data_IF_803052467607
#
_entry.id   IF_803052467607
#
_cell.length_a   1.000
_cell.length_b   1.000
_cell.length_c   1.000
_cell.angle_alpha   90.00
_cell.angle_beta   90.00
_cell.angle_gamma   90.00
#
_symmetry.space_group_name_H-M   'P 1'
#
loop_
_entity.id
_entity.type
_entity.pdbx_description
1 polymer ?
#
# COMPACT_ATOMS: atom_id res chain seq x y z
N UNK A 1 -56.84 -38.97 9.68
CA UNK A 1 -57.06 -37.90 8.50
C UNK A 1 -55.59 -36.45 8.65
N UNK A 2 -54.87 -36.52 8.30
CA UNK A 2 -53.70 -35.65 7.89
C UNK A 2 -53.74 -34.48 8.76
N UNK A 3 -52.76 -34.46 9.47
CA UNK A 3 -52.14 -32.95 10.40
C UNK A 3 -51.43 -32.36 9.32
N UNK A 4 -51.96 -30.73 8.95
CA UNK A 4 -51.48 -30.07 7.45
C UNK A 4 -50.29 -29.41 8.51
N UNK A 5 -49.37 -29.45 8.63
CA UNK A 5 -47.97 -28.77 8.84
C UNK A 5 -47.61 -27.39 8.38
N UNK A 6 -47.82 -26.14 9.27
CA UNK A 6 -47.77 -24.69 8.81
C UNK A 6 -46.48 -25.38 8.33
N UNK A 7 -46.05 -24.38 7.18
CA UNK A 7 -44.53 -24.09 6.99
C UNK A 7 -43.87 -22.49 7.70
N UNK A 8 -42.88 -22.59 8.05
CA UNK A 8 -42.59 -21.59 9.25
C UNK A 8 -42.75 -20.03 7.61
N UNK A 9 -43.36 -19.24 8.55
CA UNK A 9 -43.89 -18.09 7.41
C UNK A 9 -42.26 -17.29 7.95
N UNK A 10 -41.26 -17.36 8.40
CA UNK A 10 -39.77 -16.83 8.87
C UNK A 10 -38.95 -16.69 7.41
N UNK A 11 -39.57 -17.88 6.67
CA UNK A 11 -37.89 -17.69 5.61
C UNK A 11 -37.89 -16.74 4.58
N UNK A 12 -39.01 -16.09 4.54
CA UNK A 12 -39.12 -14.81 2.89
C UNK A 12 -38.40 -13.61 3.09
N UNK A 13 -38.52 -12.97 4.91
CA UNK A 13 -37.52 -11.56 5.09
C UNK A 13 -35.91 -12.10 5.08
N UNK A 14 -35.82 -12.97 5.22
CA UNK A 14 -34.00 -13.30 5.49
C UNK A 14 -33.45 -13.90 4.35
N UNK A 15 -34.32 -14.31 3.35
CA UNK A 15 -33.86 -14.59 1.98
C UNK A 15 -33.63 -13.39 0.88
N UNK A 16 -34.56 -12.64 1.31
CA UNK A 16 -34.37 -11.31 1.09
C UNK A 16 -33.09 -10.02 1.49
N UNK A 17 -33.60 -10.39 2.90
CA UNK A 17 -31.84 -9.68 3.26
C UNK A 17 -30.49 -9.72 2.68
N UNK A 18 -30.12 -11.68 2.66
CA UNK A 18 -29.45 -11.89 2.53
C UNK A 18 -28.33 -11.91 0.94
N UNK A 19 -30.02 -11.40 0.26
CA UNK A 19 -29.99 -11.59 -1.36
C UNK A 19 -29.04 -10.00 -1.65
N UNK A 20 -29.82 -9.11 -0.82
CA UNK A 20 -29.53 -7.38 -0.93
C UNK A 20 -28.22 -7.76 -0.42
N UNK A 21 -27.67 -8.82 1.03
CA UNK A 21 -25.73 -8.40 1.25
C UNK A 21 -25.09 -8.53 0.06
N UNK A 22 -25.85 -10.03 -0.55
CA UNK A 22 -24.62 -10.39 -1.78
C UNK A 22 -24.47 -9.66 -2.60
N UNK A 23 -25.26 -9.30 -3.11
CA UNK A 23 -25.57 -7.99 -4.07
C UNK A 23 -24.72 -6.62 -3.69
N UNK A 24 -24.80 -6.22 -2.90
CA UNK A 24 -24.23 -5.10 -2.28
C UNK A 24 -22.32 -5.28 -2.86
N UNK A 25 -21.98 -6.52 -1.63
CA UNK A 25 -20.50 -7.09 -2.36
C UNK A 25 -20.27 -7.18 -3.99
N UNK A 26 -21.22 -8.28 -4.30
CA UNK A 26 -21.21 -8.38 -5.48
C UNK A 26 -20.88 -6.86 -6.53
N UNK A 27 -21.50 -6.19 -6.12
CA UNK A 27 -21.33 -4.55 -6.92
C UNK A 27 -20.30 -3.74 -6.52
N UNK A 28 -19.81 -3.51 -4.88
CA UNK A 28 -18.98 -2.98 -4.45
C UNK A 28 -17.22 -3.70 -5.33
N UNK A 29 -17.27 -5.17 -5.39
CA UNK A 29 -16.35 -5.73 -6.04
C UNK A 29 -16.42 -5.19 -7.57
N UNK A 30 -17.27 -5.47 -8.58
CA UNK A 30 -17.59 -4.81 -9.61
C UNK A 30 -16.68 -3.67 -9.97
N UNK A 31 -17.60 -2.32 -8.84
CA UNK A 31 -17.20 -1.33 -8.96
C UNK A 31 -15.35 -1.08 -8.53
N UNK A 32 -15.10 -1.61 -7.60
CA UNK A 32 -13.80 -1.99 -7.45
C UNK A 32 -12.67 -2.18 -8.88
N UNK A 33 -13.22 -3.47 -9.59
CA UNK A 33 -12.61 -3.96 -10.52
C UNK A 33 -12.31 -3.53 -11.73
N UNK A 34 -13.42 -1.85 -12.14
CA UNK A 34 -13.56 -0.99 -12.77
C UNK A 34 -12.17 -0.63 -13.16
N UNK A 35 -11.45 -0.32 -12.06
CA UNK A 35 -10.38 0.59 -11.62
C UNK A 35 -9.20 0.25 -12.58
N UNK A 36 -9.27 -1.00 -13.48
CA UNK A 36 -8.67 -1.41 -14.65
C UNK A 36 -8.43 -0.22 -15.93
N UNK A 37 -9.44 0.24 -15.68
CA UNK A 37 -10.20 1.54 -17.07
C UNK A 37 -9.21 2.89 -16.39
N UNK A 38 -7.91 2.93 -16.97
CA UNK A 38 -7.20 4.24 -16.71
C UNK A 38 -7.48 5.47 -17.33
N UNK A 39 -8.06 6.47 -17.01
CA UNK A 39 -8.48 7.76 -17.02
C UNK A 39 -7.59 8.81 -17.34
N UNK A 40 -6.40 9.20 -16.19
CA UNK A 40 -4.93 9.95 -16.15
C UNK A 40 -4.07 9.47 -15.77
N UNK A 41 -3.36 9.34 -16.56
CA UNK A 41 -1.78 8.30 -15.71
C UNK A 41 -2.67 7.25 -14.85
N UNK A 42 -1.75 7.21 -13.95
CA UNK A 42 -1.98 5.72 -12.78
C UNK A 42 -2.78 6.29 -11.67
N UNK A 43 -2.99 7.62 -11.56
CA UNK A 43 -3.68 8.73 -11.02
C UNK A 43 -5.03 8.15 -10.46
N UNK A 44 -5.61 8.32 -11.72
CA UNK A 44 -7.06 8.31 -11.77
C UNK A 44 -7.66 7.02 -12.95
N UNK A 45 -8.56 6.93 -12.25
CA UNK A 45 -9.25 5.70 -12.40
C UNK A 45 -10.64 5.10 -12.48
N UNK A 46 -11.51 4.62 -13.83
CA UNK A 46 -12.90 4.65 -13.70
C UNK A 46 -13.65 4.91 -12.05
N UNK A 47 -12.85 3.97 -11.21
CA UNK A 47 -13.42 4.27 -9.95
C UNK A 47 -13.59 5.48 -9.05
N UNK A 48 -12.54 6.83 -9.32
CA UNK A 48 -12.47 7.68 -9.27
C UNK A 48 -13.49 8.71 -9.83
N UNK A 49 -14.22 8.66 -11.11
CA UNK A 49 -15.45 9.09 -11.88
C UNK A 49 -16.75 8.58 -10.30
N UNK A 50 -16.35 7.54 -10.13
CA UNK A 50 -17.50 6.95 -9.67
C UNK A 50 -17.59 7.53 -7.70
N UNK A 51 -16.47 7.79 -7.05
CA UNK A 51 -15.69 8.31 -6.50
C UNK A 51 -16.22 9.85 -6.15
N UNK A 52 -16.29 10.27 -7.08
CA UNK A 52 -16.68 11.70 -7.65
C UNK A 52 -18.31 12.27 -7.78
N UNK A 53 -19.06 10.97 -7.99
CA UNK A 53 -20.45 11.09 -8.29
C UNK A 53 -21.44 10.74 -6.71
N UNK A 54 -20.24 10.29 -5.79
CA UNK A 54 -20.56 9.72 -4.74
C UNK A 54 -20.45 11.06 -3.78
N UNK A 55 -19.26 12.59 -4.08
CA UNK A 55 -18.92 12.96 -2.70
C UNK A 55 -20.74 14.19 -2.55
N UNK A 56 -21.61 14.04 -3.02
CA UNK A 56 -22.45 14.92 -2.44
C UNK A 56 -23.48 14.29 -1.64
N UNK A 57 -22.97 12.75 -1.75
CA UNK A 57 -23.33 11.95 -0.87
C UNK A 57 -22.73 11.73 0.63
N UNK A 58 -21.50 11.73 0.51
CA UNK A 58 -20.37 11.69 1.61
C UNK A 58 -20.87 13.20 2.48
N UNK A 59 -20.91 14.53 1.47
CA UNK A 59 -21.46 15.98 2.24
C UNK A 59 -22.77 15.15 2.98
N UNK A 60 -24.00 14.48 3.07
CA UNK A 60 -25.04 14.14 3.65
C UNK A 60 -24.68 13.97 4.70
N UNK A 61 -23.72 12.92 4.58
CA UNK A 61 -23.22 11.52 5.93
C UNK A 61 -22.89 12.56 7.20
N UNK A 62 -23.13 12.23 8.40
CA UNK A 62 -22.23 12.75 9.66
C UNK A 62 -20.52 11.81 9.39
N UNK A 63 -19.96 12.86 9.88
CA UNK A 63 -18.56 12.82 9.53
C UNK A 63 -17.83 12.60 11.07
N UNK A 64 -16.74 11.51 11.01
CA UNK A 64 -16.36 11.50 12.61
C UNK A 64 -14.99 12.32 12.26
N UNK A 65 -14.68 13.19 13.18
CA UNK A 65 -13.36 13.72 13.30
C UNK A 65 -11.83 13.28 12.85
N UNK A 66 -11.84 11.67 12.92
CA UNK A 66 -11.40 10.64 12.50
C UNK A 66 -11.04 10.45 11.13
N UNK A 67 -12.47 11.10 10.66
CA UNK A 67 -12.43 10.19 8.97
C UNK A 67 -11.94 12.10 8.04
N UNK A 68 -12.36 13.06 9.36
CA UNK A 68 -11.87 14.38 8.64
C UNK A 68 -10.30 15.11 8.68
N UNK A 69 -10.07 14.45 9.53
CA UNK A 69 -7.75 14.47 9.82
C UNK A 69 -7.52 14.12 8.33
N UNK A 70 -7.18 12.45 7.43
CA UNK A 70 -6.81 12.75 6.41
C UNK A 70 -7.34 13.53 5.05
N UNK A 71 -8.64 13.54 5.40
CA UNK A 71 -9.09 14.79 4.01
C UNK A 71 -8.59 16.40 4.36
N UNK A 72 -8.20 16.49 5.58
CA UNK A 72 -7.41 17.94 6.03
C UNK A 72 -6.34 17.92 5.48
N UNK A 73 -5.19 16.78 5.73
CA UNK A 73 -4.33 16.79 5.60
C UNK A 73 -3.92 16.82 3.99
N UNK A 74 -4.74 15.86 3.49
CA UNK A 74 -4.63 15.55 1.97
C UNK A 74 -5.07 16.94 1.33
N UNK A 75 -5.80 17.63 1.66
CA UNK A 75 -5.63 19.26 1.09
C UNK A 75 -5.03 20.07 1.93
N UNK A 76 -4.39 20.05 2.46
CA UNK A 76 -2.66 20.84 2.95
C UNK A 76 -1.94 20.28 2.30
N UNK A 77 -1.61 19.05 1.89
CA UNK A 77 -0.56 18.08 1.00
C UNK A 77 -0.65 18.80 -0.37
N UNK A 78 -1.94 19.26 -0.94
CA UNK A 78 -1.95 19.51 -2.09
C UNK A 78 -2.12 20.52 -2.78
N UNK A 79 -2.42 21.94 -1.30
CA UNK A 79 -2.00 22.90 -1.64
C UNK A 79 -0.70 23.62 -1.66
N UNK A 80 0.07 22.84 -0.74
CA UNK A 80 1.37 22.80 -0.97
C UNK A 80 2.01 22.02 -1.73
N UNK A 81 2.00 21.30 -2.88
CA UNK A 81 2.54 20.75 -4.14
C UNK A 81 2.26 21.88 -5.02
N UNK A 82 0.73 23.07 -5.23
CA UNK A 82 0.29 23.56 -5.99
C UNK A 82 1.59 24.35 -6.14
N UNK A 83 1.59 25.18 -4.96
CA UNK A 83 2.20 26.51 -4.22
C UNK A 83 3.88 25.97 -4.84
N UNK A 84 4.26 24.85 -4.62
CA UNK A 84 5.37 24.87 -4.77
C UNK A 84 5.66 24.01 -6.70
N UNK A 85 4.78 23.72 -6.87
CA UNK A 85 4.71 23.57 -8.53
C UNK A 85 5.00 24.74 -9.82
N UNK A 86 3.73 26.24 -8.41
CA UNK A 86 3.71 27.80 -9.25
C UNK A 86 5.09 28.26 -9.11
N UNK A 87 5.94 27.98 -7.57
CA UNK A 87 6.91 28.74 -7.53
C UNK A 87 7.92 28.29 -8.28
N UNK A 88 8.27 26.74 -8.37
CA UNK A 88 9.28 26.20 -9.09
C UNK A 88 8.64 26.02 -11.05
N UNK A 89 8.03 26.27 -11.44
CA UNK A 89 7.20 26.42 -12.69
C UNK A 89 7.15 25.27 -13.33
N UNK A 90 6.72 24.08 -12.46
CA UNK A 90 6.47 22.89 -12.44
C UNK A 90 4.94 22.68 -12.84
N UNK A 91 4.98 21.46 -13.62
CA UNK A 91 3.09 21.23 -13.51
C UNK A 91 2.11 20.89 -12.95
N UNK A 92 1.57 21.84 -12.41
CA UNK A 92 0.47 21.15 -11.25
C UNK A 92 -0.54 20.13 -11.55
N UNK A 93 -0.10 19.51 -12.76
CA UNK A 93 -1.06 18.38 -13.04
C UNK A 93 0.12 17.13 -12.69
N UNK A 94 1.67 17.31 -12.60
CA UNK A 94 2.25 16.32 -12.15
C UNK A 94 1.84 15.31 -11.17
N UNK A 95 2.17 14.04 -11.14
CA UNK A 95 1.28 12.82 -10.44
C UNK A 95 1.45 13.02 -9.01
N UNK A 96 2.63 13.72 -8.80
CA UNK A 96 2.79 13.68 -6.97
C UNK A 96 2.04 14.99 -6.87
N UNK A 97 1.86 15.74 -7.47
CA UNK A 97 1.23 16.99 -6.48
C UNK A 97 -0.57 16.82 -6.88
N UNK A 98 -0.86 16.13 -8.06
CA UNK A 98 -2.65 15.43 -7.78
C UNK A 98 -2.67 14.14 -6.66
N UNK A 99 -1.55 13.64 -6.76
CA UNK A 99 -2.30 12.56 -5.35
C UNK A 99 -2.47 12.48 -3.78
N UNK A 100 -2.73 13.33 -3.40
CA UNK A 100 -3.34 14.12 -2.41
C UNK A 100 -4.83 14.44 -2.80
N UNK A 101 -5.37 14.87 -4.05
CA UNK A 101 -6.39 15.30 -4.20
C UNK A 101 -7.32 14.12 -4.58
N UNK A 102 -6.61 13.21 -5.18
CA UNK A 102 -6.83 11.89 -5.57
C UNK A 102 -7.07 11.05 -4.94
N UNK A 103 -5.96 11.13 -3.61
CA UNK A 103 -6.69 10.15 -2.64
C UNK A 103 -7.68 10.64 -1.40
N UNK A 104 -8.13 12.19 -1.53
CA UNK A 104 -9.11 12.42 -1.07
C UNK A 104 -10.72 12.39 -1.52
N UNK A 105 -10.34 12.43 -2.69
CA UNK A 105 -11.73 11.59 -3.61
C UNK A 105 -11.88 10.41 -3.37
N UNK A 106 -11.05 9.62 -3.59
CA UNK A 106 -10.90 7.99 -3.17
C UNK A 106 -11.58 8.25 -1.30
N UNK A 107 -10.62 8.58 -0.78
CA UNK A 107 -11.37 8.38 0.74
C UNK A 107 -13.32 9.24 0.75
N UNK A 108 -13.02 10.03 0.39
CA UNK A 108 -15.05 10.29 0.33
C UNK A 108 -15.87 9.43 0.01
N UNK A 109 -15.61 8.86 -1.69
CA UNK A 109 -16.67 8.10 -2.35
C UNK A 109 -16.23 6.73 -1.89
N UNK A 110 -14.98 6.20 -1.05
CA UNK A 110 -15.18 4.50 -0.90
C UNK A 110 -15.50 4.95 0.82
N UNK A 111 -15.95 6.13 1.46
CA UNK A 111 -16.14 6.11 2.38
C UNK A 111 -18.02 5.55 2.80
N UNK A 112 -18.53 6.27 1.43
CA UNK A 112 -20.25 6.53 0.82
C UNK A 112 -20.26 4.92 0.62
N UNK A 113 -19.51 4.23 -0.42
CA UNK A 113 -19.33 2.94 -0.72
C UNK A 113 -19.57 1.60 0.44
N UNK A 114 -18.72 1.86 1.03
CA UNK A 114 -18.35 0.98 1.98
C UNK A 114 -18.87 1.17 3.25
N UNK A 115 -19.58 2.23 3.46
CA UNK A 115 -20.55 2.41 4.68
C UNK A 115 -19.24 2.34 5.89
N UNK A 116 -18.18 2.47 5.66
CA UNK A 116 -16.83 1.67 6.66
C UNK A 116 -16.99 0.19 7.58
N UNK A 117 -17.94 -0.26 6.80
CA UNK A 117 -17.69 -1.97 7.36
C UNK A 117 -16.67 -2.24 6.51
N UNK A 118 -15.68 -2.89 7.32
CA UNK A 118 -14.50 -3.62 7.45
C UNK A 118 -14.77 -5.06 6.21
N UNK A 119 -16.00 -5.36 6.22
CA UNK A 119 -16.25 -6.63 5.03
C UNK A 119 -16.54 -5.96 3.53
N UNK A 120 -17.16 -5.15 3.62
CA UNK A 120 -17.12 -3.83 2.47
C UNK A 120 -15.66 -3.00 1.97
N UNK A 121 -15.04 -2.65 2.59
CA UNK A 121 -13.64 -1.96 2.40
C UNK A 121 -12.64 -3.80 1.96
N UNK A 122 -13.06 -4.54 2.18
CA UNK A 122 -12.03 -5.92 2.25
C UNK A 122 -12.24 -6.46 0.76
N UNK A 123 -13.83 -6.02 0.71
CA UNK A 123 -14.39 -6.30 -0.75
C UNK A 123 -14.22 -5.80 -1.64
N UNK A 124 -13.99 -4.33 -1.90
CA UNK A 124 -13.58 -3.33 -2.39
C UNK A 124 -12.04 -3.39 -2.70
N UNK A 125 -11.31 -3.70 -1.88
CA UNK A 125 -10.41 -3.97 -2.22
C UNK A 125 -9.81 -5.33 -2.81
N UNK A 126 -10.17 -6.29 -2.79
CA UNK A 126 -10.49 -7.32 -3.46
C UNK A 126 -10.63 -6.81 -4.96
N UNK A 127 -11.70 -5.90 -4.91
CA UNK A 127 -12.04 -5.62 -6.70
C UNK A 127 -11.19 -4.62 -7.15
N UNK A 128 -9.88 -3.81 -6.60
CA UNK A 128 -9.15 -2.98 -7.00
C UNK A 128 -8.09 -3.80 -7.00
N UNK A 129 -7.79 -4.92 -6.78
CA UNK A 129 -6.70 -5.86 -7.24
C UNK A 129 -7.10 -6.53 -8.12
N UNK A 130 -8.69 -6.79 -8.39
CA UNK A 130 -8.73 -7.60 -9.68
C UNK A 130 -8.69 -6.42 -10.50
N UNK A 131 -8.89 -5.36 -10.55
CA UNK A 131 -8.62 -4.13 -11.59
C UNK A 131 -7.36 -3.59 -12.03
N UNK A 132 -6.37 -3.75 -11.17
CA UNK A 132 -4.66 -3.75 -10.88
C UNK A 132 -4.08 -4.82 -11.86
N UNK A 133 -4.85 -6.58 -11.61
CA UNK A 133 -4.09 -7.55 -12.30
C UNK A 133 -4.62 -7.34 -13.60
N UNK A 134 -5.77 -6.87 -14.52
CA UNK A 134 -6.85 -6.68 -15.39
C UNK A 134 -5.45 -5.80 -16.09
N UNK A 135 -5.45 -4.53 -15.38
CA UNK A 135 -4.68 -3.49 -16.13
C UNK A 135 -3.23 -3.86 -16.70
N UNK A 136 -2.54 -5.02 -15.80
CA UNK A 136 -1.19 -5.05 -16.27
C UNK A 136 -1.04 -6.41 -17.09
N UNK A 137 -2.25 -7.18 -17.06
CA UNK A 137 -2.14 -8.05 -18.45
C UNK A 137 -2.95 -7.72 -19.68
N UNK A 138 -3.75 -6.18 -19.86
CA UNK A 138 -4.30 -5.54 -20.63
C UNK A 138 -3.65 -4.09 -21.27
N UNK A 139 -2.63 -3.48 -20.59
CA UNK A 139 -2.18 -2.38 -20.57
C UNK A 139 -0.93 -2.51 -20.72
N UNK A 140 -0.25 -2.43 -19.16
CA UNK A 140 0.76 -2.89 -18.14
C UNK A 140 1.77 -1.59 -18.32
N UNK A 141 2.85 -1.63 -17.86
CA UNK A 141 4.05 -0.54 -18.42
C UNK A 141 4.84 -0.84 -18.77
N UNK A 142 6.17 0.14 -19.36
CA UNK A 142 7.11 -0.50 -20.21
C UNK A 142 7.71 -1.11 -19.25
N UNK A 143 7.99 -1.42 -18.08
CA UNK A 143 8.74 -2.48 -17.06
C UNK A 143 7.67 -3.67 -16.93
N UNK A 144 6.53 -3.82 -17.54
CA UNK A 144 5.50 -5.17 -17.50
C UNK A 144 5.59 -5.69 -19.02
N UNK A 145 5.87 -4.93 -19.90
CA UNK A 145 6.02 -5.41 -21.24
C UNK A 145 7.44 -5.95 -21.97
N UNK A 146 7.90 -6.89 -21.13
CA UNK A 146 9.66 -7.45 -21.23
C UNK A 146 9.15 -8.67 -22.15
N UNK A 147 8.11 -9.46 -22.07
CA UNK A 147 7.49 -10.61 -22.46
C UNK A 147 8.24 -11.82 -20.85
N UNK A 148 8.61 -11.35 -20.24
CA UNK A 148 9.10 -11.80 -18.91
C UNK A 148 8.21 -12.15 -17.34
N UNK A 149 8.10 -13.08 -17.54
CA UNK A 149 6.87 -13.25 -16.55
C UNK A 149 6.99 -12.59 -14.80
N UNK A 150 8.84 -12.97 -14.62
CA UNK A 150 9.40 -12.48 -13.62
C UNK A 150 8.87 -10.58 -13.42
N UNK A 151 9.00 -10.46 -14.50
CA UNK A 151 8.74 -8.58 -14.60
C UNK A 151 7.45 -7.96 -14.50
N UNK A 152 6.48 -8.87 -14.73
CA UNK A 152 5.34 -9.01 -14.49
C UNK A 152 4.77 -9.08 -12.97
N UNK A 153 5.63 -9.87 -12.58
CA UNK A 153 5.35 -10.29 -11.28
C UNK A 153 6.24 -9.49 -10.54
N UNK A 154 7.33 -8.64 -10.62
CA UNK A 154 7.84 -7.49 -9.62
C UNK A 154 6.74 -6.68 -10.00
N UNK A 155 6.90 -5.60 -10.90
CA UNK A 155 6.30 -4.60 -11.19
C UNK A 155 4.66 -4.68 -11.28
N UNK A 156 4.06 -5.70 -11.37
CA UNK A 156 2.56 -5.44 -11.85
C UNK A 156 1.49 -5.88 -10.56
N UNK A 157 2.08 -7.54 -10.67
CA UNK A 157 0.23 -7.98 -10.11
C UNK A 157 0.33 -8.93 -8.48
N UNK A 158 2.02 -8.90 -8.23
CA UNK A 158 2.27 -9.57 -7.30
C UNK A 158 1.40 -9.18 -5.84
N UNK A 159 1.55 -8.03 -5.43
CA UNK A 159 0.64 -7.30 -4.66
C UNK A 159 -0.44 -7.67 -4.26
N UNK A 160 -1.62 -7.40 -5.50
CA UNK A 160 -2.96 -7.54 -5.89
C UNK A 160 -3.14 -9.03 -6.13
N UNK A 161 -2.32 -10.59 -6.73
CA UNK A 161 -2.69 -11.34 -6.40
C UNK A 161 -2.72 -12.12 -4.91
N UNK A 162 -1.56 -11.60 -4.52
CA UNK A 162 -1.66 -11.47 -2.57
C UNK A 162 -2.84 -11.27 -1.98
N UNK A 163 -3.60 -9.97 -2.53
CA UNK A 163 -4.51 -9.72 -1.79
C UNK A 163 -6.08 -10.24 -2.50
N UNK A 164 -5.55 -10.94 -3.20
CA UNK A 164 -6.93 -11.93 -4.08
C UNK A 164 -7.06 -13.01 -3.23
N UNK A 165 -5.44 -14.24 -3.04
CA UNK A 165 -5.56 -14.86 -2.29
C UNK A 165 -5.86 -14.70 -1.07
N UNK A 166 -5.47 -13.54 0.02
CA UNK A 166 -6.00 -13.67 1.12
C UNK A 166 -7.38 -13.41 1.36
N UNK A 167 -7.97 -12.77 0.48
CA UNK A 167 -9.41 -12.32 0.51
C UNK A 167 -10.28 -13.09 0.37
N UNK A 168 -9.78 -14.62 -0.95
CA UNK A 168 -10.69 -15.71 -1.06
C UNK A 168 -10.74 -16.49 -0.05
N UNK A 169 -9.21 -16.76 0.86
CA UNK A 169 -9.29 -17.60 2.37
C UNK A 169 -9.80 -17.51 3.20
N UNK A 170 -10.03 -15.77 3.30
CA UNK A 170 -10.62 -15.37 4.09
C UNK A 170 -12.55 -15.17 4.11
N UNK A 171 -12.69 -15.03 3.31
CA UNK A 171 -14.02 -15.12 2.40
C UNK A 171 -14.64 -16.67 2.46
N UNK A 172 -13.53 -17.51 1.96
CA UNK A 172 -14.15 -18.96 2.15
C UNK A 172 -14.15 -19.87 3.64
N UNK A 173 -13.55 -18.66 4.30
CA UNK A 173 -13.89 -19.72 6.04
C UNK A 173 -12.81 -20.41 6.03
N UNK A 174 -11.66 -20.62 5.12
CA UNK A 174 -10.34 -21.31 5.19
C UNK A 174 -9.75 -21.33 7.05
N UNK A 175 -9.08 -22.46 7.73
CA UNK A 175 -8.68 -23.22 8.35
C UNK A 175 -7.69 -21.48 8.84
N UNK A 176 -7.46 -21.27 9.80
CA UNK A 176 -6.67 -19.58 10.39
C UNK A 176 -5.40 -19.93 9.87
N UNK A 177 -4.81 -21.25 9.95
CA UNK A 177 -3.46 -21.25 9.61
C UNK A 177 -3.47 -21.72 8.20
N UNK A 178 -4.12 -21.70 7.04
CA UNK A 178 -3.84 -20.91 5.44
C UNK A 178 -3.37 -19.95 5.13
N UNK A 179 -3.96 -18.83 5.83
CA UNK A 179 -2.87 -17.49 5.28
C UNK A 179 -2.27 -17.14 5.42
N UNK A 180 -1.45 -17.18 6.78
CA UNK A 180 -0.14 -17.17 6.96
C UNK A 180 1.00 -18.51 6.23
N UNK A 181 0.45 -19.65 5.79
CA UNK A 181 1.23 -20.71 5.26
C UNK A 181 1.24 -19.35 3.75
N UNK A 182 0.03 -19.54 2.83
CA UNK A 182 0.03 -19.02 1.91
C UNK A 182 0.73 -18.14 1.76
N UNK A 183 1.51 -17.06 2.72
CA UNK A 183 2.28 -15.94 2.86
C UNK A 183 3.23 -16.42 2.56
N UNK A 184 3.78 -17.07 3.53
CA UNK A 184 5.16 -17.91 3.37
C UNK A 184 5.80 -18.43 2.33
N UNK A 185 4.77 -19.19 1.53
CA UNK A 185 4.55 -19.97 -0.07
C UNK A 185 5.06 -18.68 -0.84
N UNK A 186 3.82 -17.10 -1.36
CA UNK A 186 4.25 -16.17 -2.05
C UNK A 186 5.19 -15.27 -1.70
N UNK A 187 5.91 -15.61 -0.49
CA UNK A 187 7.11 -15.04 0.22
C UNK A 187 8.30 -15.94 -0.67
N UNK A 188 8.25 -16.93 -0.50
CA UNK A 188 9.33 -17.67 -1.13
C UNK A 188 9.29 -18.03 -2.61
N UNK A 189 8.27 -17.37 -3.47
CA UNK A 189 8.10 -17.64 -4.29
C UNK A 189 8.75 -16.28 -4.87
N UNK A 190 8.26 -15.22 -4.72
CA UNK A 190 8.46 -13.85 -4.70
C UNK A 190 10.36 -13.88 -4.51
N UNK A 191 11.03 -14.42 -3.85
CA UNK A 191 12.24 -14.17 -3.46
C UNK A 191 13.01 -15.20 -5.01
N UNK A 192 12.13 -16.53 -5.60
CA UNK A 192 12.60 -17.15 -7.20
C UNK A 192 12.23 -15.94 -8.47
N UNK A 193 11.85 -14.78 -7.91
CA UNK A 193 11.12 -14.50 -8.85
C UNK A 193 11.55 -13.19 -8.65
N UNK A 194 12.68 -12.98 -8.18
CA UNK A 194 13.76 -11.87 -7.65
C UNK A 194 13.27 -10.32 -6.96
N UNK A 195 12.16 -10.84 -6.49
CA UNK A 195 11.32 -9.48 -5.73
C UNK A 195 11.42 -9.38 -3.96
N UNK A 196 12.29 -9.14 -3.53
CA UNK A 196 12.85 -9.49 -2.08
C UNK A 196 12.04 -8.73 -1.56
N UNK A 197 11.52 -7.45 -2.07
CA UNK A 197 10.55 -6.54 -0.84
C UNK A 197 9.30 -6.84 -0.36
N UNK A 198 8.47 -7.37 -1.36
CA UNK A 198 7.17 -8.50 -2.02
C UNK A 198 7.58 -9.48 -0.80
N UNK A 199 8.49 -10.56 -0.74
CA UNK A 199 9.41 -11.27 -0.35
C UNK A 199 9.01 -11.15 1.34
N UNK A 200 9.98 -9.88 1.60
CA UNK A 200 9.81 -9.48 2.79
C UNK A 200 8.99 -9.10 3.37
N UNK A 201 7.74 -8.68 3.16
CA UNK A 201 6.44 -8.13 3.32
C UNK A 201 5.47 -9.29 3.78
N UNK A 202 5.41 -10.26 2.75
CA UNK A 202 4.73 -11.72 2.91
C UNK A 202 5.20 -12.62 4.07
N UNK A 203 6.61 -12.68 4.31
CA UNK A 203 7.39 -13.21 5.37
C UNK A 203 7.02 -12.41 6.45
N UNK A 204 7.24 -11.32 7.03
CA UNK A 204 6.51 -10.56 8.13
C UNK A 204 5.20 -10.60 8.36
N UNK A 205 4.34 -10.57 7.22
CA UNK A 205 2.96 -10.90 7.80
C UNK A 205 2.78 -12.28 8.06
N UNK A 206 3.03 -13.20 7.35
CA UNK A 206 3.40 -14.48 7.34
C UNK A 206 3.55 -15.15 9.24
N UNK A 207 4.82 -14.18 9.45
CA UNK A 207 5.38 -14.44 10.61
C UNK A 207 4.63 -13.75 11.98
N UNK A 208 3.93 -12.58 11.43
CA UNK A 208 2.89 -11.53 12.90
C UNK A 208 2.00 -12.61 12.81
N UNK A 209 1.01 -13.38 11.43
CA UNK A 209 -0.17 -14.01 12.13
C UNK A 209 -0.15 -15.69 12.43
N UNK A 210 1.62 -15.97 11.96
CA UNK A 210 2.05 -17.13 13.22
C UNK A 210 2.02 -17.17 14.20
N UNK A 211 2.94 -16.17 14.52
CA UNK A 211 3.11 -15.75 16.07
C UNK A 211 2.16 -15.39 16.62
N UNK A 212 0.37 -15.04 16.42
CA UNK A 212 -0.96 -14.46 16.61
C UNK A 212 -1.20 -15.54 16.88
N UNK A 213 -0.95 -16.61 16.02
CA UNK A 213 -2.16 -18.16 16.36
C UNK A 213 -1.38 -18.97 16.65
N UNK A 214 0.02 -19.06 17.38
CA UNK A 214 0.60 -19.70 18.46
C UNK A 214 0.63 -18.93 20.10
N UNK A 215 0.78 -18.22 19.47
CA UNK A 215 1.17 -17.58 20.90
C UNK A 215 -0.10 -16.68 21.41
N UNK A 216 -0.77 -15.52 20.19
CA UNK A 216 -1.87 -15.00 21.02
C UNK A 216 -1.91 -13.99 21.75
N UNK A 217 -2.80 -14.00 23.06
CA UNK A 217 -3.28 -13.24 24.24
C UNK A 217 -1.94 -13.69 25.57
N UNK A 218 -1.20 -14.88 24.99
CA UNK A 218 -0.21 -15.79 26.07
C UNK A 218 0.93 -14.23 25.93
N UNK A 219 1.47 -13.60 25.11
CA UNK A 219 2.51 -12.83 25.07
C UNK A 219 1.93 -11.63 25.36
N UNK A 220 2.65 -10.60 26.13
CA UNK A 220 2.31 -9.04 25.38
C UNK A 220 2.47 -9.08 24.04
N UNK A 221 2.19 -7.79 23.96
CA UNK A 221 2.66 -7.96 22.35
C UNK A 221 3.84 -7.00 22.12
N UNK A 222 4.84 -6.72 22.91
CA UNK A 222 5.80 -6.14 22.90
C UNK A 222 7.38 -7.46 22.31
N UNK A 223 6.55 -8.35 22.79
CA UNK A 223 7.45 -9.37 22.92
C UNK A 223 7.30 -10.21 21.14
N UNK A 224 5.68 -10.62 20.94
CA UNK A 224 5.45 -10.59 19.03
C UNK A 224 5.83 -9.03 18.77
N UNK A 225 6.04 -8.13 18.98
CA UNK A 225 6.89 -7.23 17.79
C UNK A 225 8.41 -7.46 17.90
N UNK A 226 9.39 -7.70 18.87
CA UNK A 226 10.59 -8.42 19.29
C UNK A 226 10.63 -9.33 18.17
N UNK A 227 9.95 -10.59 18.13
CA UNK A 227 9.98 -11.64 17.63
C UNK A 227 9.59 -11.07 15.61
N UNK A 228 9.11 -10.31 15.58
CA UNK A 228 8.74 -9.79 14.13
C UNK A 228 10.16 -8.71 13.78
N UNK A 229 10.70 -8.13 14.92
CA UNK A 229 11.73 -7.38 14.24
C UNK A 229 13.09 -8.67 14.26
N UNK A 230 12.95 -9.79 14.90
CA UNK A 230 13.86 -10.79 14.51
C UNK A 230 13.71 -11.32 13.25
N UNK A 231 12.50 -11.89 12.76
CA UNK A 231 12.44 -12.06 11.68
C UNK A 231 12.94 -11.29 10.45
N UNK A 232 12.65 -10.07 10.59
CA UNK A 232 13.29 -9.45 9.70
C UNK A 232 14.54 -9.47 9.23
N UNK A 233 15.47 -9.14 10.49
CA UNK A 233 16.35 -9.06 10.77
C UNK A 233 16.98 -10.30 10.22
N UNK A 234 16.87 -11.37 10.61
CA UNK A 234 17.13 -12.74 10.63
C UNK A 234 17.03 -12.93 8.27
N UNK A 235 15.71 -11.96 8.25
CA UNK A 235 15.60 -12.12 6.85
C UNK A 235 16.71 -11.37 6.05
N UNK A 236 16.90 -9.79 6.37
CA UNK A 236 17.84 -9.09 5.98
C UNK A 236 19.79 -9.75 5.87
N UNK A 237 19.35 -10.61 7.19
CA UNK A 237 21.02 -11.44 6.66
C UNK A 237 21.18 -12.72 6.00
N UNK A 238 19.99 -13.21 6.54
CA UNK A 238 20.11 -15.15 5.70
C UNK A 238 19.75 -14.91 3.91
N UNK A 239 18.91 -13.76 3.93
CA UNK A 239 18.51 -14.16 2.58
C UNK A 239 19.78 -13.73 1.70
N UNK A 240 20.32 -12.81 1.49
CA UNK A 240 21.66 -12.08 0.77
C UNK A 240 22.63 -13.40 1.12
N UNK A 241 22.83 -14.16 2.14
CA UNK A 241 24.01 -15.28 1.50
C UNK A 241 23.35 -16.85 1.00
N UNK A 242 22.13 -16.46 1.21
CA UNK A 242 21.25 -17.68 0.64
C UNK A 242 21.08 -17.30 -1.46
N UNK A 243 20.93 -16.38 -1.43
CA UNK A 243 21.39 -15.69 -2.84
C UNK A 243 22.66 -15.91 -3.24
N UNK A 244 23.81 -15.78 -2.58
CA UNK A 244 25.00 -16.08 -3.34
C UNK A 244 25.17 -17.30 -3.60
N UNK A 245 24.09 -18.11 -3.07
CA UNK A 245 24.62 -19.47 -3.40
C UNK A 245 23.53 -19.98 -4.50
N UNK A 246 23.14 -18.99 -5.54
CA UNK A 246 22.07 -19.39 -6.23
C UNK A 246 20.59 -19.92 -5.90
N UNK A 247 20.83 -20.29 -5.11
CA UNK A 247 19.42 -20.86 -4.73
C UNK A 247 17.97 -20.44 -4.48
N UNK A 248 18.18 -19.32 -5.00
CA UNK A 248 16.19 -18.51 -5.21
C UNK A 248 16.57 -18.02 -6.68
N UNK A 249 17.88 -18.66 -7.85
CA UNK A 249 17.63 -18.23 -9.00
C UNK A 249 19.03 -17.38 -9.66
N UNK A 250 19.66 -17.42 -10.46
CA UNK A 250 20.45 -17.13 -11.36
C UNK A 250 20.17 -15.36 -11.25
N UNK A 251 18.71 -14.94 -11.52
CA UNK A 251 18.29 -13.79 -11.59
C UNK A 251 18.62 -12.66 -10.29
N UNK A 252 18.59 -13.29 -9.04
CA UNK A 252 18.73 -12.97 -7.78
C UNK A 252 20.30 -13.10 -7.46
N UNK A 253 20.73 -14.39 -7.59
CA UNK A 253 22.17 -14.07 -6.79
C UNK A 253 23.16 -12.85 -8.09
N UNK A 254 23.08 -13.40 -9.10
CA UNK A 254 23.51 -11.93 -9.83
C UNK A 254 23.45 -10.48 -9.16
N UNK A 255 22.09 -10.10 -9.38
CA UNK A 255 21.87 -8.66 -8.45
C UNK A 255 22.75 -8.83 -7.37
N UNK A 256 22.40 -10.22 -6.19
CA UNK A 256 23.11 -9.65 -4.83
C UNK A 256 24.90 -9.29 -5.50
N UNK A 257 25.31 -10.14 -6.11
CA UNK A 257 26.67 -9.89 -6.49
C UNK A 257 27.06 -8.84 -6.85
N UNK A 258 26.59 -8.45 -7.57
CA UNK A 258 26.50 -6.69 -8.38
C UNK A 258 26.32 -5.72 -7.29
N UNK A 259 25.60 -6.02 -6.56
CA UNK A 259 25.03 -4.88 -5.10
C UNK A 259 26.65 -5.43 -3.90
N UNK A 260 26.91 -6.64 -4.05
CA UNK A 260 28.45 -6.59 -3.16
C UNK A 260 29.45 -5.92 -4.09
N UNK A 261 29.42 -5.88 -5.38
CA UNK A 261 30.99 -5.37 -5.98
C UNK A 261 31.03 -3.93 -5.74
N UNK A 262 30.02 -3.16 -5.77
CA UNK A 262 29.97 -1.87 -5.64
C UNK A 262 29.65 -1.19 -4.42
N UNK A 263 30.35 -1.88 -3.32
CA UNK A 263 30.25 -1.22 -2.10
C UNK A 263 29.79 -0.34 -1.14
N UNK A 264 28.16 -0.64 -1.59
CA UNK A 264 27.11 0.12 -1.07
C UNK A 264 26.97 -0.28 0.60
N UNK A 265 26.81 1.04 1.20
CA UNK A 265 26.29 0.45 2.64
C UNK A 265 24.80 -0.70 2.75
N UNK A 266 24.88 -1.36 3.50
CA UNK A 266 24.13 -2.59 3.61
C UNK A 266 22.58 -1.98 3.52
N UNK A 267 22.72 -1.05 4.71
CA UNK A 267 21.67 -0.14 4.72
C UNK A 267 20.71 0.44 3.95
N UNK A 268 21.79 0.77 2.85
CA UNK A 268 21.11 1.72 1.78
C UNK A 268 21.52 0.77 0.00
N UNK A 269 21.82 -0.37 0.53
CA UNK A 269 22.43 -1.51 -0.89
C UNK A 269 21.03 -1.45 -1.52
N UNK A 270 19.96 -1.33 -0.54
CA UNK A 270 18.21 -1.93 -1.58
C UNK A 270 17.62 -0.89 -2.12
N UNK A 271 18.23 0.82 -1.67
CA UNK A 271 17.78 1.95 -1.97
C UNK A 271 18.86 2.86 -1.69
N UNK A 272 19.55 3.32 -2.87
CA UNK A 272 20.28 4.39 -2.73
C UNK A 272 20.25 5.78 -2.61
N UNK A 273 19.03 5.78 -2.86
CA UNK A 273 18.47 7.43 -3.44
C UNK A 273 18.06 8.46 -1.86
N UNK A 274 18.03 7.27 -0.46
CA UNK A 274 18.00 8.83 0.60
C UNK A 274 18.92 9.98 0.79
N UNK A 275 20.29 9.95 0.59
CA UNK A 275 20.91 11.25 0.36
C UNK A 275 20.53 11.91 -0.65
N UNK A 276 20.47 11.83 -1.87
CA UNK A 276 19.90 12.80 -2.86
C UNK A 276 18.65 13.19 -2.13
N UNK A 277 17.61 12.15 -1.26
CA UNK A 277 16.27 12.81 -1.06
C UNK A 277 16.51 13.89 0.16
N UNK A 278 17.24 13.40 0.96
CA UNK A 278 17.72 14.36 2.24
C UNK A 278 17.88 15.63 1.65
N UNK A 279 19.38 15.75 0.94
CA UNK A 279 19.70 16.64 0.18
C UNK A 279 18.88 17.57 -0.15
N UNK A 280 17.89 16.87 -1.11
CA UNK A 280 16.75 18.02 -1.68
C UNK A 280 15.98 18.60 -0.81
N UNK A 281 15.64 17.70 0.12
CA UNK A 281 14.94 18.55 1.72
C UNK A 281 15.54 19.44 2.35
N UNK A 282 16.72 18.73 2.61
CA UNK A 282 17.88 19.91 3.91
C UNK A 282 17.62 21.40 2.65
N UNK A 283 17.40 21.29 1.43
CA UNK A 283 17.81 22.64 0.57
C UNK A 283 16.85 23.63 0.60
N UNK A 284 15.40 22.76 0.15
CA UNK A 284 13.77 23.34 0.06
C UNK A 284 13.08 22.48 1.24
N UNK A 285 13.19 23.09 2.06
CA UNK A 285 12.52 22.17 3.27
C UNK A 285 10.90 22.45 3.19
N UNK A 286 10.52 23.61 3.13
CA UNK A 286 9.31 24.43 3.15
C UNK A 286 8.33 24.23 2.07
N UNK A 287 8.63 24.28 0.87
CA UNK A 287 7.75 24.10 -0.32
C UNK A 287 8.74 23.34 -1.65
N UNK A 288 9.26 22.57 -1.21
CA UNK A 288 10.19 22.02 -1.95
C UNK A 288 10.21 22.24 -3.58
N UNK A 289 10.76 21.03 -4.66
CA UNK A 289 11.16 21.78 -6.11
C UNK A 289 10.07 21.57 -7.09
N UNK A 290 8.68 21.21 -6.33
CA UNK A 290 7.62 20.95 -7.62
C UNK A 290 7.55 19.49 -8.06
N UNK A 291 8.73 19.16 -8.94
CA UNK A 291 8.84 17.97 -9.28
C UNK A 291 10.88 17.01 -9.15
N UNK A 292 10.49 16.30 -9.39
CA UNK A 292 12.05 15.84 -9.17
C UNK A 292 12.79 16.13 -10.26
N UNK A 293 12.36 16.90 -11.69
CA UNK A 293 12.85 17.05 -12.48
C UNK A 293 13.69 18.49 -12.18
N UNK A 294 13.45 19.27 -11.30
CA UNK A 294 13.74 20.51 -10.90
C UNK A 294 15.25 20.32 -10.39
N UNK A 295 15.97 19.00 -10.04
CA UNK A 295 16.73 18.74 -9.20
C UNK A 295 18.03 19.59 -9.87
N UNK A 296 18.43 20.32 -9.53
CA UNK A 296 20.03 20.93 -10.16
C UNK A 296 21.45 19.80 -9.84
N UNK A 297 22.45 20.19 -11.07
CA UNK A 297 22.87 19.38 -10.78
C UNK A 297 23.69 19.71 -9.12
N UNK A 298 24.22 21.04 -8.54
CA UNK A 298 24.37 21.24 -7.82
C UNK A 298 23.96 20.37 -6.39
N UNK A 299 22.75 19.93 -6.77
CA UNK A 299 22.36 19.39 -6.03
C UNK A 299 22.43 17.70 -5.57
N UNK A 300 22.69 17.46 -6.78
CA UNK A 300 23.34 16.21 -7.17
C UNK A 300 24.64 16.18 -6.73
N UNK A 301 25.90 17.23 -7.01
CA UNK A 301 26.89 16.97 -6.45
C UNK A 301 27.25 16.92 -4.95
N UNK A 302 26.15 17.70 -4.24
CA UNK A 302 25.95 17.70 -2.79
C UNK A 302 25.08 16.47 -1.98
N UNK A 303 24.43 16.01 -3.06
CA UNK A 303 24.15 14.70 -2.69
C UNK A 303 25.01 13.32 -2.54
N UNK A 304 26.05 13.61 -3.74
CA UNK A 304 27.22 12.20 -4.12
C UNK A 304 27.89 12.53 -2.64
N UNK A 305 28.41 13.65 -2.49
CA UNK A 305 29.52 13.88 -1.34
C UNK A 305 28.71 13.37 0.12
N UNK A 306 27.75 13.79 0.07
CA UNK A 306 26.85 12.93 1.19
C UNK A 306 26.51 12.06 1.13
N UNK A 307 26.61 10.47 0.03
CA UNK A 307 26.39 9.50 -0.04
C UNK A 307 28.07 9.10 0.10
N UNK A 308 29.00 9.63 -0.23
CA UNK A 308 30.35 9.23 -0.17
C UNK A 308 30.81 8.89 1.40
N UNK A 309 29.99 10.07 2.11
CA UNK A 309 30.61 10.39 3.65
C UNK A 309 29.33 9.04 4.59
N UNK A 310 28.47 8.82 3.82
CA UNK A 310 27.74 7.55 4.64
C UNK A 310 27.68 6.48 4.19
N UNK A 311 29.14 6.27 3.45
CA UNK A 311 30.03 4.97 2.71
C UNK A 311 29.59 4.53 1.81
N UNK A 312 29.34 4.84 0.65
CA UNK A 312 29.39 4.70 -0.62
C UNK A 312 30.87 4.57 -1.55
N UNK A 313 31.02 4.21 -1.98
CA UNK A 313 32.06 3.74 -2.91
C UNK A 313 32.36 5.32 -3.75
N UNK A 314 33.00 6.08 -3.87
CA UNK A 314 32.99 7.16 -5.34
C UNK A 314 32.99 7.01 -6.62
N UNK A 315 33.40 5.56 -6.91
CA UNK A 315 32.85 5.07 -8.43
C UNK A 315 31.46 4.70 -8.68
N UNK A 316 30.64 4.37 -7.48
CA UNK A 316 29.27 4.02 -7.25
C UNK A 316 28.60 5.15 -8.42
N UNK A 317 27.73 4.25 -9.86
CA UNK A 317 27.12 5.08 -10.99
C UNK A 317 25.99 5.86 -10.29
N UNK A 318 26.16 7.08 -9.82
CA UNK A 318 25.22 7.85 -9.03
C UNK A 318 24.92 8.78 -10.16
N UNK A 319 24.74 9.23 -11.27
CA UNK A 319 24.35 9.98 -12.18
C UNK A 319 23.26 9.03 -13.39
N UNK A 320 24.03 7.11 -13.28
CA UNK A 320 22.81 6.10 -13.98
C UNK A 320 21.62 6.38 -13.14
N UNK A 321 21.47 6.09 -11.39
CA UNK A 321 20.84 5.49 -10.62
C UNK A 321 19.98 6.16 -10.36
N UNK A 322 19.87 7.45 -10.07
CA UNK A 322 19.56 8.57 -9.69
C UNK A 322 19.18 9.81 -10.40
N UNK A 323 19.70 9.75 -11.84
CA UNK A 323 18.89 11.15 -12.74
C UNK A 323 18.18 10.15 -13.56
N UNK A 324 17.02 9.52 -13.40
CA UNK A 324 16.01 8.71 -13.79
C UNK A 324 15.17 9.93 -14.99
N UNK A 325 15.09 9.15 -16.05
CA UNK A 325 14.31 10.11 -17.50
C UNK A 325 12.78 10.28 -16.72
N UNK A 326 12.57 11.66 -17.06
CA UNK A 326 11.04 12.29 -17.36
C UNK A 326 10.30 11.38 -17.81
N UNK A 327 9.98 10.07 -18.25
CA UNK A 327 9.35 8.82 -18.49
C UNK A 327 8.53 8.10 -16.92
N UNK A 328 9.66 7.89 -15.87
CA UNK A 328 9.58 7.71 -14.71
C UNK A 328 8.93 8.66 -13.77
N UNK A 329 8.04 8.19 -13.02
CA UNK A 329 6.78 9.23 -12.28
C UNK A 329 7.91 9.88 -11.50
N UNK A 330 8.83 9.24 -10.58
CA UNK A 330 9.64 9.34 -9.69
C UNK A 330 10.72 9.28 -9.62
N UNK A 331 11.86 9.98 -9.68
CA UNK A 331 13.09 9.93 -9.28
C UNK A 331 13.48 9.41 -7.65
N UNK A 332 12.47 9.41 -7.17
CA UNK A 332 12.35 8.95 -5.61
C UNK A 332 11.79 7.92 -5.01
N UNK A 333 12.31 6.77 -4.90
CA UNK A 333 11.51 6.08 -4.06
C UNK A 333 10.81 5.99 -3.06
N UNK A 334 10.09 6.46 -2.69
CA UNK A 334 9.72 6.68 -1.21
C UNK A 334 8.87 7.70 -1.04
N UNK A 335 7.03 7.45 -1.20
CA UNK A 335 6.63 8.22 -1.04
C UNK A 335 6.15 9.81 -0.14
N UNK A 336 6.98 9.22 1.10
CA UNK A 336 7.21 10.18 1.72
C UNK A 336 8.11 10.93 2.09
N UNK A 337 9.31 10.45 1.64
CA UNK A 337 10.46 11.30 1.67
C UNK A 337 10.23 12.26 -0.23
N UNK A 338 9.75 11.85 -0.78
CA UNK A 338 9.43 12.49 -2.16
C UNK A 338 8.36 13.47 -1.75
N UNK A 339 7.45 13.22 -1.42
CA UNK A 339 6.49 14.47 -0.79
C UNK A 339 7.14 15.63 -0.30
N UNK A 340 7.85 15.20 0.88
CA UNK A 340 8.91 16.39 1.22
C UNK A 340 9.76 17.19 0.21
N UNK A 341 10.41 16.15 -0.55
CA UNK A 341 11.05 16.96 -1.49
C UNK A 341 10.72 17.75 -2.63
N UNK A 342 9.25 17.06 -2.77
CA UNK A 342 8.97 18.10 -4.28
C UNK A 342 7.73 18.65 -3.76
N UNK A 343 6.68 18.28 -2.60
CA UNK A 343 6.01 19.36 -2.18
C UNK A 343 6.15 19.99 -0.90
N UNK A 344 7.24 19.86 0.03
CA UNK A 344 7.49 21.07 1.29
C UNK A 344 7.23 20.12 2.67
N UNK A 345 7.17 20.60 3.63
CA UNK A 345 6.94 20.12 4.75
C UNK A 345 5.07 19.87 4.93
N UNK A 346 4.23 20.66 4.35
CA UNK A 346 3.32 20.54 4.35
C UNK A 346 2.63 19.47 3.85
N UNK A 347 3.28 18.80 2.35
CA UNK A 347 2.77 17.42 1.97
C UNK A 347 3.22 16.56 2.25
N UNK A 348 4.14 16.21 3.09
CA UNK A 348 4.49 15.38 4.06
C UNK A 348 3.74 14.72 4.77
N UNK A 349 2.83 15.53 5.85
CA UNK A 349 1.76 15.49 6.01
C UNK A 349 1.04 14.02 6.09
N UNK A 350 0.33 13.91 5.02
CA UNK A 350 -0.73 12.95 4.60
C UNK A 350 -0.16 11.42 4.78
N UNK A 351 1.30 11.39 3.89
CA UNK A 351 2.23 10.11 3.67
C UNK A 351 2.12 9.75 5.57
N UNK A 352 3.22 10.58 5.98
CA UNK A 352 3.40 10.57 7.42
C UNK A 352 1.89 10.09 8.21
N UNK A 353 0.74 10.91 8.06
CA UNK A 353 -0.49 10.05 8.94
C UNK A 353 -0.61 8.65 8.16
N UNK A 354 -0.97 8.46 6.88
CA UNK A 354 -0.92 7.30 6.27
C UNK A 354 0.23 6.03 7.11
N UNK A 355 1.49 6.75 7.62
CA UNK A 355 2.48 5.83 8.26
C UNK A 355 2.24 5.41 9.45
N UNK A 356 1.52 6.19 10.39
CA UNK A 356 0.89 5.59 12.06
C UNK A 356 -0.49 5.11 11.11
N UNK A 357 -1.13 4.99 10.09
CA UNK A 357 -2.11 4.55 10.00
C UNK A 357 -2.49 2.92 9.97
N UNK A 358 -0.80 3.04 9.31
CA UNK A 358 -0.18 1.32 8.51
C UNK A 358 0.18 0.64 10.08
N UNK A 359 1.16 1.79 10.80
CA UNK A 359 1.30 0.72 12.12
C UNK A 359 0.16 0.79 13.36
N UNK A 360 -0.65 1.79 13.13
CA UNK A 360 -2.37 1.36 14.00
C UNK A 360 -3.07 0.36 13.30
N UNK A 361 -3.08 -0.27 12.59
CA UNK A 361 -3.55 -1.39 11.71
C UNK A 361 -2.55 -2.52 12.44
N UNK A 362 -1.23 -2.44 12.27
CA UNK A 362 -0.58 -3.73 12.54
C UNK A 362 -0.29 -3.54 14.17
N UNK A 363 -0.43 -3.11 14.67
CA UNK A 363 -0.84 -2.94 16.33
C UNK A 363 -1.88 -3.40 16.72
N UNK A 364 -2.59 -2.96 16.45
CA UNK A 364 -4.74 -3.47 16.53
C UNK A 364 -5.16 -4.59 15.40
N UNK A 365 -4.39 -5.59 14.62
CA UNK A 365 -5.13 -6.10 13.38
C UNK A 365 -5.84 -7.12 13.78
N UNK A 366 -6.13 -7.43 15.16
CA UNK A 366 -6.64 -8.60 15.00
C UNK A 366 -8.45 -7.75 15.59
N UNK A 367 -8.70 -6.50 15.87
CA UNK A 367 -9.56 -5.29 15.43
C UNK A 367 -10.73 -6.00 14.29
N UNK A 368 -9.38 -6.39 13.50
CA UNK A 368 -10.18 -6.37 11.98
C UNK A 368 -10.97 -7.67 12.00
N UNK A 369 -11.36 -8.60 12.94
CA UNK A 369 -11.52 -9.99 12.76
C UNK A 369 -11.33 -10.72 11.39
N UNK A 370 -12.16 -11.28 11.06
CA UNK A 370 -11.78 -12.41 10.18
C UNK A 370 -11.19 -11.91 9.30
N UNK A 371 -10.73 -10.31 8.92
CA UNK A 371 -10.18 -10.06 7.74
C UNK A 371 -8.41 -9.16 8.50
N UNK A 372 -8.33 -9.62 9.58
CA UNK A 372 -7.21 -9.53 10.21
C UNK A 372 -5.17 -10.15 9.18
N UNK A 373 -5.97 -11.35 8.35
CA UNK A 373 -4.97 -11.39 7.61
C UNK A 373 -4.12 -10.28 6.44
N UNK A 374 -5.91 -10.01 6.04
CA UNK A 374 -5.87 -8.94 5.06
C UNK A 374 -5.50 -7.25 4.91
N UNK A 375 -5.49 -7.23 5.98
CA UNK A 375 -5.39 -5.88 6.47
C UNK A 375 -4.09 -5.67 7.03
N UNK A 376 -3.10 -6.69 7.69
CA UNK A 376 -2.29 -6.68 8.05
C UNK A 376 -1.47 -6.60 7.19
N UNK A 377 -1.69 -7.60 6.03
CA UNK A 377 -0.42 -7.42 5.23
C UNK A 377 -0.39 -6.58 4.14
N UNK A 378 -1.83 -5.48 4.26
CA UNK A 378 -1.67 -4.34 3.08
C UNK A 378 -1.43 -3.00 3.96
N UNK A 379 -1.73 -3.17 5.24
CA UNK A 379 -0.50 -2.32 5.88
C UNK A 379 0.53 -2.36 5.84
N UNK A 380 1.63 -3.29 5.88
CA UNK A 380 2.56 -3.89 5.99
C UNK A 380 3.40 -3.62 4.65
N UNK A 381 2.77 -3.74 3.41
CA UNK A 381 2.92 -3.24 2.06
C UNK A 381 3.22 -2.00 1.95
N UNK A 382 2.02 -1.57 2.75
CA UNK A 382 1.73 0.16 2.90
C UNK A 382 2.87 0.96 3.37
N UNK A 383 3.19 0.34 4.50
CA UNK A 383 4.37 0.77 5.46
C UNK A 383 5.53 0.43 4.42
N UNK A 384 6.11 -0.35 3.56
CA UNK A 384 6.74 -1.02 2.64
C UNK A 384 7.00 0.69 1.84
N UNK A 385 5.78 0.62 1.57
CA UNK A 385 5.44 1.60 0.09
C UNK A 385 5.85 2.81 0.52
N UNK A 386 5.39 3.64 1.37
CA UNK A 386 5.24 5.15 2.05
C UNK A 386 6.86 5.01 2.35
N UNK A 387 7.74 3.97 2.68
CA UNK A 387 9.06 4.52 3.03
C UNK A 387 10.31 4.07 1.98
N UNK A 388 9.75 3.12 0.75
CA UNK A 388 10.49 3.12 -0.07
C UNK A 388 10.28 1.92 -1.40
N UNK A 389 8.79 2.80 -1.71
CA UNK A 389 7.84 2.43 -2.81
C UNK A 389 7.90 3.41 -3.77
N UNK A 390 8.09 3.91 -4.62
CA UNK A 390 7.31 4.42 -6.08
C UNK A 390 5.43 4.40 -5.71
N UNK A 391 5.29 5.71 -6.46
CA UNK A 391 3.55 5.10 -6.83
C UNK A 391 3.41 4.19 -7.50
N UNK A 392 2.66 3.14 -7.60
CA UNK A 392 2.42 2.39 -8.61
C UNK A 392 0.99 2.99 -8.66
N UNK A 393 0.71 1.96 -10.05
CA UNK A 393 -0.92 2.05 -9.66
C UNK A 393 -2.30 1.36 -9.13
N UNK A 394 -3.32 2.03 -8.63
CA UNK A 394 -4.08 1.97 -7.63
C UNK A 394 -3.46 1.70 -6.21
N UNK A 395 -2.29 2.10 -6.02
CA UNK A 395 -2.00 2.74 -4.80
C UNK A 395 -2.84 3.79 -4.11
N UNK A 396 -3.03 4.40 -4.61
CA UNK A 396 -3.83 5.57 -4.22
C UNK A 396 -5.39 5.05 -3.11
N UNK A 397 -6.02 4.60 -4.20
CA UNK A 397 -7.40 4.21 -3.46
C UNK A 397 -7.14 2.90 -2.71
N UNK A 398 -6.44 2.04 -2.69
CA UNK A 398 -5.53 1.28 -1.60
C UNK A 398 -5.25 2.02 -0.31
N UNK A 399 -4.54 3.32 -0.45
CA UNK A 399 -4.35 3.94 0.55
C UNK A 399 -5.27 4.35 1.70
N UNK A 400 -6.02 4.75 0.28
CA UNK A 400 -8.14 5.15 1.20
C UNK A 400 -9.08 4.40 1.52
N UNK A 401 -8.27 2.91 1.51
CA UNK A 401 -8.79 1.63 2.12
C UNK A 401 -8.21 1.51 3.50
N UNK A 402 -6.59 1.79 3.27
CA UNK A 402 -6.35 1.55 4.31
C UNK A 402 -6.78 3.14 5.65
N UNK A 403 -6.73 3.61 5.55
CA UNK A 403 -7.42 5.01 6.26
C UNK A 403 -8.65 4.54 6.89
N UNK A 404 -10.10 3.89 5.69
CA UNK A 404 -10.71 3.80 6.31
C UNK A 404 -10.91 2.39 7.28
N UNK A 405 -10.19 1.45 7.11
CA UNK A 405 -9.84 0.27 8.15
C UNK A 405 -9.12 0.98 9.04
N UNK A 406 -8.22 1.72 9.18
CA UNK A 406 -7.46 3.16 10.71
C UNK A 406 -8.98 3.23 11.33
N UNK A 407 -9.50 3.90 10.44
CA UNK A 407 -10.70 4.05 11.19
C UNK A 407 -12.46 3.48 11.91
N UNK A 408 -12.34 2.33 10.89
CA UNK A 408 -13.38 1.23 11.20
C UNK A 408 -12.65 0.63 12.88
N UNK A 409 -11.24 0.45 13.44
CA UNK A 409 -10.74 0.07 13.98
C UNK A 409 -10.55 0.32 15.51
N UNK A 410 -10.41 1.84 15.48
CA UNK A 410 -9.52 3.07 16.06
C UNK A 410 -11.15 3.90 16.68
N UNK A 411 -11.99 3.52 15.85
CA UNK A 411 -13.50 4.58 16.15
C UNK A 411 -15.11 4.14 15.77
N UNK A 412 -15.03 2.48 16.54
CA UNK A 412 -15.92 2.30 15.96
C UNK A 412 -17.23 2.98 16.84
N UNK A 413 -18.32 3.93 16.52
CA UNK A 413 -19.50 3.88 17.15
C UNK A 413 -19.79 3.02 18.03
N UNK A 414 -19.59 3.01 19.75
CA UNK A 414 -21.09 2.59 20.13
C UNK A 414 -22.35 2.62 19.55
N UNK A 415 -22.68 1.24 18.95
CA UNK A 415 -23.91 1.04 18.38
C UNK A 415 -25.02 1.16 19.64
N UNK A 416 -25.97 2.31 19.78
CA UNK A 416 -26.60 2.87 20.88
C UNK A 416 -27.90 1.45 21.28
N UNK A 417 -27.99 0.94 20.03
CA UNK A 417 -28.67 -0.79 20.44
C UNK A 417 -28.22 -1.77 20.74
N UNK A 418 -26.87 -2.15 21.11
CA UNK A 418 -26.32 -3.29 21.67
C UNK A 418 -26.73 -3.48 23.05
N UNK A 419 -28.22 -2.50 23.79
CA UNK A 419 -28.64 -2.71 25.08
C UNK A 419 -29.27 -4.05 24.90
N UNK A 420 -29.15 -4.97 24.41
CA UNK A 420 -29.58 -6.38 24.44
C UNK A 420 -28.69 -7.63 25.24
N UNK A 421 -29.00 -7.72 26.59
CA UNK A 421 -28.03 -8.59 27.62
C UNK A 421 -28.97 -9.88 27.70
N UNK A 422 -28.61 -10.74 28.20
CA UNK A 422 -27.32 -11.25 29.04
C UNK A 422 -26.63 -11.73 28.58
#
# INVERSE_FOLDING_TARGET
MVATGSAPAGALPERRHLRRLIGGHAALFAIGATSFVQIANVTVTSVSVVCLLLVPGWLMMTHRGADLLPLVLAALGWISFLASCLVNHSSVLWPNAVAPAAFGLYLMGLTVLTGRRVDAIATMMAGLAVGTVAFFLTQGIKLTHTGSFLDMWKYGIASAVTVLILYALTAARAPAWLSPSALAVLGLASLGLNYRSHALVCVLASALLFINLALGSRIRRRWQFAGLIGVGLAFAYVMPIAARTGLFGSALQRKTLQQDAVDVPLLLAGRSEPPMTFTAISQRPLLGWGNAMNFTQDMYTQAEHLAIRMGFSPEFPFDAIWRIPPSDYSATHSILLGAWAEGGVLAVLLPAWLLVACLGIICNFTRLERWAPLGATVALQGLWDLLYGPWQYNMIPTFACIALFFSAIHFRAHDPGSLIEP
#
